data_IF_732717785892
#
_entry.id   IF_732717785892
#
_cell.length_a   1.000
_cell.length_b   1.000
_cell.length_c   1.000
_cell.angle_alpha   90.00
_cell.angle_beta   90.00
_cell.angle_gamma   90.00
#
_symmetry.space_group_name_H-M   'P 1'
#
loop_
_entity.id
_entity.type
_entity.pdbx_description
1 polymer ?
#
# COMPACT_ATOMS: atom_id res chain seq x y z
N UNK A 1 12.73 2.95 7.34
CA UNK A 1 11.10 3.33 7.57
C UNK A 1 10.87 4.57 8.69
N UNK A 2 10.33 5.58 7.40
CA UNK A 2 9.29 6.83 8.69
C UNK A 2 8.22 6.55 9.32
N UNK A 3 7.90 7.14 10.43
CA UNK A 3 6.43 6.83 10.95
C UNK A 3 5.11 6.87 10.24
N UNK A 4 5.54 7.40 8.68
CA UNK A 4 4.37 7.42 8.09
C UNK A 4 4.49 6.36 7.22
N UNK A 5 5.49 6.00 6.80
CA UNK A 5 5.84 4.10 6.21
C UNK A 5 5.54 3.29 6.72
N UNK A 6 5.32 2.87 8.15
CA UNK A 6 4.89 1.86 9.00
C UNK A 6 3.19 2.54 9.53
N UNK A 7 2.97 3.68 9.47
CA UNK A 7 0.96 3.97 9.16
C UNK A 7 0.77 2.97 7.88
N UNK A 8 1.15 3.56 6.63
CA UNK A 8 0.58 3.28 5.94
C UNK A 8 0.74 1.81 5.56
N UNK A 9 1.60 1.05 5.56
CA UNK A 9 1.96 -0.46 5.44
C UNK A 9 1.25 -1.06 6.49
N UNK A 10 1.49 -0.51 7.97
CA UNK A 10 0.67 -1.12 9.22
C UNK A 10 -0.36 -1.40 8.84
N UNK A 11 -1.35 -0.23 7.95
CA UNK A 11 -3.10 -0.28 8.18
C UNK A 11 -3.07 -1.06 6.78
N UNK A 12 -2.38 -1.49 6.09
CA UNK A 12 -2.78 -2.73 4.57
C UNK A 12 -2.87 -4.00 5.66
N UNK A 13 -3.88 -4.66 5.45
CA UNK A 13 -4.24 -6.08 5.66
C UNK A 13 -3.93 -7.22 4.86
N UNK A 14 -3.26 -7.97 5.32
CA UNK A 14 -3.02 -9.23 4.55
C UNK A 14 -4.35 -9.68 3.47
N UNK A 15 -4.41 -9.97 2.16
CA UNK A 15 -5.56 -10.57 1.44
C UNK A 15 -6.65 -9.46 0.97
N UNK A 16 -6.20 -8.25 1.22
CA UNK A 16 -6.95 -6.92 0.80
C UNK A 16 -6.29 -5.91 0.11
N UNK A 17 -6.76 -5.26 -0.68
CA UNK A 17 -6.35 -4.74 -1.74
C UNK A 17 -7.04 -2.97 -1.40
N UNK A 18 -5.88 -2.18 -2.02
CA UNK A 18 -6.14 -0.49 -1.60
C UNK A 18 -5.54 0.26 -2.43
N UNK A 19 -6.11 1.45 -2.72
CA UNK A 19 -5.73 2.42 -3.78
C UNK A 19 -5.10 3.61 -3.09
N UNK A 20 -4.16 4.21 -3.44
CA UNK A 20 -3.32 5.31 -2.83
C UNK A 20 -4.27 6.63 -2.49
N UNK A 21 -5.50 6.11 -3.44
CA UNK A 21 -7.07 7.42 -2.49
C UNK A 21 -7.36 6.98 -1.28
N UNK A 22 -7.72 5.64 -1.14
CA UNK A 22 -8.24 4.49 -0.17
C UNK A 22 -7.04 5.06 1.06
N UNK A 23 -5.75 4.53 0.76
CA UNK A 23 -5.22 4.86 1.52
C UNK A 23 -4.86 6.37 2.17
N UNK A 24 -4.89 7.78 1.09
CA UNK A 24 -4.82 9.24 1.41
C UNK A 24 -5.68 9.17 2.46
N UNK A 25 -7.02 9.02 2.50
CA UNK A 25 -8.20 9.54 3.10
C UNK A 25 -8.15 8.98 4.48
N UNK A 26 -7.94 7.28 4.73
CA UNK A 26 -8.31 6.91 6.07
C UNK A 26 -6.88 7.18 6.76
N UNK A 27 -5.82 7.49 5.80
CA UNK A 27 -4.79 7.62 7.26
C UNK A 27 -4.66 9.72 7.42
N UNK A 28 -5.40 10.44 6.83
CA UNK A 28 -5.29 12.05 6.25
C UNK A 28 -3.87 12.47 5.76
N UNK A 29 -2.85 11.66 5.11
CA UNK A 29 -2.02 12.08 4.02
C UNK A 29 -2.13 12.60 2.83
N UNK A 30 -1.16 13.58 2.42
CA UNK A 30 -1.49 13.48 0.96
C UNK A 30 -1.45 12.23 -0.17
N UNK A 31 -1.95 12.42 -0.98
CA UNK A 31 -1.66 11.45 -2.08
C UNK A 31 0.13 11.48 -2.65
N UNK A 32 0.89 12.37 -2.53
CA UNK A 32 2.11 12.27 -2.95
C UNK A 32 2.63 11.50 -1.69
N UNK A 33 2.48 11.56 -0.40
CA UNK A 33 3.02 10.74 0.21
C UNK A 33 3.25 9.40 0.27
N UNK A 34 1.70 9.26 0.08
CA UNK A 34 1.37 7.71 -0.02
C UNK A 34 1.77 7.23 -1.21
N UNK A 35 2.24 7.60 -2.30
CA UNK A 35 2.62 7.43 -3.28
C UNK A 35 3.96 7.17 -3.10
N UNK A 36 4.81 8.04 -3.04
CA UNK A 36 5.54 7.93 -2.61
C UNK A 36 6.00 6.66 -1.66
N UNK A 37 5.69 6.58 -0.49
CA UNK A 37 5.33 4.97 0.46
C UNK A 37 5.16 4.30 -0.39
N UNK A 38 4.27 3.70 -1.20
CA UNK A 38 3.49 2.62 -2.10
C UNK A 38 4.79 2.93 -3.02
N UNK A 39 5.64 3.25 -4.06
CA UNK A 39 6.47 3.16 -4.57
C UNK A 39 7.90 2.75 -4.14
N UNK A 40 7.88 2.88 -2.75
CA UNK A 40 9.32 1.95 -2.26
C UNK A 40 9.01 1.13 -1.64
N UNK A 41 7.95 0.98 -1.34
CA UNK A 41 7.12 -0.53 -1.05
C UNK A 41 7.14 -1.52 -1.71
N UNK A 42 6.86 -0.88 -3.22
CA UNK A 42 6.87 -2.10 -4.18
C UNK A 42 8.12 -2.24 -4.86
N UNK A 43 9.14 -1.71 -4.68
CA UNK A 43 10.48 -1.60 -5.12
C UNK A 43 10.96 -2.52 -3.77
N UNK A 44 10.68 -2.12 -2.59
CA UNK A 44 11.54 -3.11 -1.53
C UNK A 44 10.78 -4.68 -1.72
N UNK A 45 9.65 -4.93 -2.48
CA UNK A 45 9.33 -6.20 -2.71
C UNK A 45 8.12 -6.37 -1.33
N UNK A 46 7.86 -5.30 -0.57
CA UNK A 46 6.71 -5.50 0.64
C UNK A 46 4.97 -5.78 0.08
N UNK A 47 4.92 -4.77 -0.87
CA UNK A 47 3.26 -5.16 -1.49
C UNK A 47 3.74 -5.28 -2.75
N UNK A 48 2.34 -5.49 -3.59
CA UNK A 48 2.29 -6.05 -5.01
C UNK A 48 1.54 -4.63 -5.68
N UNK A 49 1.82 -4.64 -6.84
CA UNK A 49 0.77 -3.53 -7.24
C UNK A 49 0.35 -4.27 -8.99
N UNK A 50 -1.02 -3.89 -8.85
CA UNK A 50 -1.41 -4.15 -10.47
C UNK A 50 -2.68 -3.68 -10.75
N UNK A 51 -2.81 -3.60 -11.98
CA UNK A 51 -4.27 -2.85 -12.87
C UNK A 51 -5.27 -3.63 -12.33
N UNK A 52 -7.02 -3.41 -11.85
CA UNK A 52 -7.74 -3.46 -11.75
C UNK A 52 -8.90 -3.21 -12.51
N UNK A 53 -9.37 -4.41 -13.26
CA UNK A 53 -10.66 -3.59 -14.07
C UNK A 53 -11.88 -2.69 -13.24
N UNK A 54 -12.31 -1.69 -13.62
CA UNK A 54 -13.12 -0.97 -12.76
C UNK A 54 -12.42 -0.14 -11.60
N UNK A 55 -10.82 -0.61 -11.75
CA UNK A 55 -10.24 0.72 -10.30
C UNK A 55 -9.66 1.29 -11.62
N UNK A 56 -9.55 2.76 -11.28
CA UNK A 56 -8.50 3.91 -12.20
C UNK A 56 -7.78 4.17 -10.88
N UNK A 57 -6.50 3.26 -11.97
CA UNK A 57 -5.13 3.85 -11.52
C UNK A 57 -4.80 2.29 -10.98
N UNK A 58 -3.46 2.58 -9.95
CA UNK A 58 -2.66 1.17 -9.50
C UNK A 58 -3.49 0.68 -8.05
N UNK A 59 -3.72 -0.63 -7.76
CA UNK A 59 -4.23 -1.18 -6.93
C UNK A 59 -3.29 -1.95 -6.16
N UNK A 60 -3.29 -2.20 -4.88
CA UNK A 60 -1.78 -2.19 -4.39
C UNK A 60 -2.02 -3.59 -3.08
N UNK A 61 -1.24 -4.47 -3.12
CA UNK A 61 -2.15 -5.42 -1.88
C UNK A 61 -0.62 -5.99 -0.75
N UNK A 62 -0.33 -6.17 0.34
CA UNK A 62 0.83 -6.57 1.07
C UNK A 62 0.79 -8.33 0.57
N UNK A 63 2.46 -8.05 0.32
CA UNK A 63 2.33 -9.91 0.05
C UNK A 63 2.24 -10.43 1.44
N UNK A 64 1.68 -11.29 1.42
CA UNK A 64 1.65 -12.42 2.45
C UNK A 64 3.22 -13.01 2.47
N UNK A 65 4.09 -12.15 3.10
CA UNK A 65 5.44 -12.95 3.84
C UNK A 65 5.11 -14.07 4.55
N UNK A 66 5.25 -15.57 4.06
CA UNK A 66 5.24 -16.75 4.25
C UNK A 66 5.61 -17.45 5.49
N UNK A 67 5.57 -16.14 6.68
CA UNK A 67 6.16 -16.67 7.85
C UNK A 67 4.51 -16.89 8.79
N UNK A 68 5.04 -18.75 8.34
CA UNK A 68 4.04 -19.77 9.47
C UNK A 68 4.59 -19.12 10.72
N UNK A 69 4.01 -18.76 11.83
CA UNK A 69 3.63 -18.77 13.29
C UNK A 69 3.31 -19.92 13.75
#
# INVERSE_FOLDING_TARGET
MTGNEQAVIGHMQPGRTYTSEALSSALKLSRQVVNKILRSAYRGGVIDRFSEQGTRGFVYSTKQFGFSF
#
